data_IF_334292476245
#
_entry.id   IF_334292476245
#
_cell.length_a   1.000
_cell.length_b   1.000
_cell.length_c   1.000
_cell.angle_alpha   90.00
_cell.angle_beta   90.00
_cell.angle_gamma   90.00
#
_symmetry.space_group_name_H-M   'P 1'
#
loop_
_entity.id
_entity.type
_entity.pdbx_description
1 polymer ?
2 non-polymer ?
3 water ?
#
# COMPACT_ATOMS: atom_id res chain seq x y z
N UNK A 37 -4.77 5.13 16.64
CA UNK A 37 -5.10 4.71 18.04
C UNK A 37 -6.21 5.58 18.67
N UNK A 38 -6.16 6.89 18.47
CA UNK A 38 -7.08 7.80 19.14
C UNK A 38 -8.50 7.89 18.60
N UNK A 39 -8.65 7.98 17.28
CA UNK A 39 -10.00 7.97 16.70
C UNK A 39 -10.65 6.64 17.13
N UNK A 40 -9.84 5.59 17.08
CA UNK A 40 -10.29 4.25 17.41
C UNK A 40 -10.76 4.09 18.85
N UNK A 41 -9.98 4.67 19.76
CA UNK A 41 -10.32 4.67 21.18
C UNK A 41 -11.67 5.36 21.39
N UNK A 42 -11.90 6.50 20.72
CA UNK A 42 -13.12 7.25 20.84
C UNK A 42 -14.34 6.48 20.27
N UNK A 43 -14.10 5.79 19.16
CA UNK A 43 -15.15 4.97 18.54
C UNK A 43 -15.48 3.80 19.48
N UNK A 44 -14.46 3.14 20.04
CA UNK A 44 -14.67 2.01 20.93
C UNK A 44 -15.50 2.45 22.15
N UNK A 45 -15.28 3.67 22.61
CA UNK A 45 -15.96 4.18 23.78
C UNK A 45 -17.39 4.70 23.53
N UNK A 46 -17.75 4.93 22.28
CA UNK A 46 -19.06 5.44 21.90
C UNK A 46 -20.16 4.38 22.19
N UNK A 47 -21.19 4.76 22.93
CA UNK A 47 -22.17 3.79 23.45
C UNK A 47 -23.37 3.61 22.49
N UNK A 48 -23.37 4.29 21.35
CA UNK A 48 -24.51 4.21 20.44
C UNK A 48 -24.51 2.95 19.58
N UNK A 49 -25.69 2.32 19.40
CA UNK A 49 -25.70 1.03 18.68
C UNK A 49 -25.41 1.14 17.16
N UNK A 50 -25.65 2.31 16.56
CA UNK A 50 -25.48 2.42 15.10
C UNK A 50 -24.16 3.06 14.67
N UNK A 51 -23.21 3.13 15.58
CA UNK A 51 -21.89 3.67 15.25
C UNK A 51 -21.17 2.88 14.14
N UNK A 52 -20.38 3.61 13.33
CA UNK A 52 -19.59 3.00 12.26
C UNK A 52 -18.17 3.59 12.28
N UNK A 53 -17.17 2.73 12.20
CA UNK A 53 -15.76 3.16 12.15
C UNK A 53 -15.25 3.18 10.72
N UNK A 54 -15.27 4.35 10.09
CA UNK A 54 -14.66 4.46 8.77
C UNK A 54 -13.21 4.96 8.85
N UNK A 55 -12.65 5.06 10.06
CA UNK A 55 -11.29 5.60 10.22
C UNK A 55 -10.22 4.54 10.11
N UNK A 56 -10.62 3.27 10.09
CA UNK A 56 -9.71 2.13 10.16
C UNK A 56 -8.91 2.01 8.88
N UNK A 57 -7.94 1.13 8.89
CA UNK A 57 -7.16 0.88 7.71
C UNK A 57 -7.10 -0.58 7.30
N UNK A 58 -8.12 -1.36 7.65
CA UNK A 58 -8.15 -2.78 7.32
C UNK A 58 -9.44 -3.24 6.68
N UNK A 59 -9.31 -4.35 5.95
CA UNK A 59 -10.41 -4.92 5.25
C UNK A 59 -11.32 -5.65 6.23
N UNK A 60 -12.63 -5.41 6.10
CA UNK A 60 -13.64 -6.26 6.75
C UNK A 60 -14.59 -6.85 5.71
N UNK A 61 -15.22 -7.97 6.04
CA UNK A 61 -16.13 -8.63 5.13
C UNK A 61 -17.60 -8.10 5.28
N UNK A 62 -18.56 -8.70 4.58
CA UNK A 62 -19.97 -8.22 4.63
C UNK A 62 -20.53 -8.22 6.05
N UNK A 63 -20.03 -9.13 6.88
CA UNK A 63 -20.47 -9.21 8.26
C UNK A 63 -19.77 -8.18 9.17
N UNK A 64 -18.90 -7.36 8.61
CA UNK A 64 -18.14 -6.40 9.39
C UNK A 64 -16.98 -7.00 10.19
N UNK A 65 -16.58 -8.23 9.87
CA UNK A 65 -15.51 -8.95 10.60
C UNK A 65 -14.20 -8.96 9.80
N UNK A 66 -13.09 -9.04 10.50
CA UNK A 66 -11.79 -9.21 9.84
C UNK A 66 -11.73 -10.67 9.47
N UNK A 67 -11.56 -10.98 8.15
CA UNK A 67 -11.53 -12.34 7.74
C UNK A 67 -10.28 -13.13 8.13
N UNK A 68 -10.44 -14.42 8.37
CA UNK A 68 -9.29 -15.35 8.40
C UNK A 68 -9.27 -15.91 6.98
N UNK A 69 -8.26 -15.53 6.20
CA UNK A 69 -8.20 -16.06 4.84
C UNK A 69 -8.11 -17.57 4.78
N UNK A 70 -8.87 -18.16 3.85
CA UNK A 70 -8.77 -19.58 3.59
C UNK A 70 -7.32 -20.11 3.42
N UNK A 71 -6.50 -19.39 2.66
CA UNK A 71 -5.10 -19.83 2.44
C UNK A 71 -4.30 -19.85 3.76
N UNK A 72 -4.60 -18.92 4.63
CA UNK A 72 -3.92 -18.81 5.91
C UNK A 72 -4.38 -19.92 6.84
N UNK A 73 -5.69 -20.08 6.98
CA UNK A 73 -6.24 -21.26 7.67
C UNK A 73 -5.62 -22.56 7.17
N UNK A 74 -5.56 -22.72 5.85
CA UNK A 74 -5.06 -23.97 5.28
C UNK A 74 -3.53 -24.15 5.44
N UNK A 75 -2.75 -23.08 5.36
CA UNK A 75 -1.30 -23.16 5.62
C UNK A 75 -1.04 -23.57 7.09
N UNK A 76 -1.81 -22.97 7.99
CA UNK A 76 -1.73 -23.31 9.39
C UNK A 76 -2.21 -24.71 9.70
N UNK A 77 -3.30 -25.18 9.08
CA UNK A 77 -3.75 -26.54 9.34
C UNK A 77 -2.66 -27.55 8.90
N UNK A 78 -2.03 -27.29 7.75
CA UNK A 78 -0.89 -28.08 7.27
C UNK A 78 0.31 -28.07 8.19
N UNK A 79 0.66 -26.92 8.75
CA UNK A 79 1.77 -26.84 9.69
C UNK A 79 1.49 -27.64 10.97
N UNK A 80 0.25 -27.52 11.48
CA UNK A 80 -0.14 -28.16 12.73
C UNK A 80 -0.21 -29.69 12.55
N UNK A 81 -0.87 -30.14 11.50
CA UNK A 81 -0.86 -31.57 11.15
C UNK A 81 0.53 -32.17 10.92
N UNK A 82 1.50 -31.36 10.51
CA UNK A 82 2.89 -31.81 10.34
C UNK A 82 3.67 -31.70 11.64
N UNK A 83 3.09 -31.04 12.64
CA UNK A 83 3.68 -30.96 13.98
C UNK A 83 4.75 -29.92 14.18
N UNK A 84 4.83 -28.95 13.26
CA UNK A 84 5.93 -27.99 13.25
C UNK A 84 5.58 -26.68 13.97
N UNK A 85 6.59 -25.99 14.52
CA UNK A 85 6.34 -24.76 15.27
C UNK A 85 5.98 -23.51 14.43
N UNK A 86 5.31 -22.55 15.09
CA UNK A 86 5.04 -21.26 14.45
C UNK A 86 6.32 -20.68 14.00
N UNK A 87 6.31 -20.02 12.84
CA UNK A 87 7.49 -19.40 12.31
C UNK A 87 8.31 -20.35 11.41
N UNK A 88 7.86 -21.58 11.24
CA UNK A 88 8.71 -22.59 10.60
C UNK A 88 8.80 -22.23 9.12
N UNK A 89 10.00 -22.37 8.58
CA UNK A 89 10.13 -22.51 7.12
C UNK A 89 11.11 -23.63 6.80
N UNK A 90 10.88 -24.30 5.67
CA UNK A 90 11.81 -25.37 5.22
C UNK A 90 13.16 -24.79 4.83
N UNK A 91 14.13 -25.66 4.61
CA UNK A 91 15.44 -25.25 4.28
C UNK A 91 15.53 -24.18 3.15
N UNK A 92 14.72 -24.25 2.10
CA UNK A 92 14.86 -23.28 0.99
C UNK A 92 13.76 -22.21 1.05
N UNK A 93 13.18 -22.02 2.24
CA UNK A 93 11.93 -21.27 2.36
C UNK A 93 12.11 -19.79 2.10
N UNK A 94 13.20 -19.21 2.61
CA UNK A 94 13.43 -17.77 2.37
C UNK A 94 13.71 -17.51 0.90
N UNK A 95 14.54 -18.36 0.27
CA UNK A 95 14.83 -18.20 -1.15
C UNK A 95 13.56 -18.34 -1.97
N UNK A 96 12.71 -19.32 -1.65
CA UNK A 96 11.49 -19.53 -2.43
C UNK A 96 10.55 -18.31 -2.27
N UNK A 97 10.50 -17.73 -1.07
CA UNK A 97 9.73 -16.50 -0.86
C UNK A 97 10.26 -15.32 -1.67
N UNK A 98 11.56 -15.07 -1.65
CA UNK A 98 12.14 -13.98 -2.41
C UNK A 98 11.79 -14.13 -3.88
N UNK A 99 11.95 -15.35 -4.42
CA UNK A 99 11.61 -15.62 -5.81
C UNK A 99 10.15 -15.32 -6.11
N UNK A 100 9.28 -15.75 -5.21
CA UNK A 100 7.83 -15.53 -5.38
C UNK A 100 7.47 -14.04 -5.39
N UNK A 101 8.13 -13.25 -4.55
CA UNK A 101 7.91 -11.79 -4.53
C UNK A 101 8.34 -11.12 -5.87
N UNK A 102 9.50 -11.50 -6.36
CA UNK A 102 9.97 -10.96 -7.62
C UNK A 102 8.96 -11.27 -8.72
N UNK A 103 8.44 -12.48 -8.71
CA UNK A 103 7.39 -12.84 -9.72
C UNK A 103 6.10 -12.06 -9.62
N UNK A 104 5.66 -11.78 -8.39
CA UNK A 104 4.51 -10.92 -8.18
C UNK A 104 4.72 -9.53 -8.70
N UNK A 105 5.92 -8.99 -8.53
CA UNK A 105 6.27 -7.67 -9.09
C UNK A 105 6.43 -7.60 -10.61
N UNK A 106 7.09 -8.61 -11.17
CA UNK A 106 7.61 -8.50 -12.53
C UNK A 106 7.02 -9.50 -13.52
N UNK A 107 6.27 -10.48 -13.03
CA UNK A 107 5.74 -11.54 -13.86
C UNK A 107 6.60 -12.79 -13.85
N UNK A 108 5.94 -13.93 -14.10
CA UNK A 108 6.53 -15.28 -13.78
C UNK A 108 7.67 -15.59 -14.69
N UNK A 109 7.65 -14.97 -15.87
CA UNK A 109 8.71 -15.15 -16.81
C UNK A 109 9.29 -13.81 -17.28
N UNK A 110 9.59 -12.89 -16.35
CA UNK A 110 10.31 -11.61 -16.63
C UNK A 110 11.76 -11.84 -17.06
N UNK A 111 12.27 -11.06 -18.05
CA UNK A 111 13.68 -11.09 -18.51
C UNK A 111 14.66 -10.47 -17.54
N UNK A 112 14.18 -9.53 -16.73
CA UNK A 112 15.03 -8.91 -15.69
C UNK A 112 15.44 -9.94 -14.66
N UNK A 113 14.52 -10.84 -14.34
CA UNK A 113 14.77 -11.92 -13.37
C UNK A 113 15.81 -12.85 -14.01
N UNK A 114 15.57 -13.17 -15.29
CA UNK A 114 16.52 -13.87 -16.16
C UNK A 114 17.96 -13.28 -16.21
N UNK A 115 18.10 -11.97 -16.37
CA UNK A 115 19.41 -11.34 -16.49
C UNK A 115 20.16 -11.16 -15.18
N UNK A 116 19.54 -11.52 -14.05
CA UNK A 116 20.17 -11.37 -12.75
C UNK A 116 20.16 -9.93 -12.25
N UNK A 117 19.16 -9.16 -12.66
CA UNK A 117 19.11 -7.75 -12.37
C UNK A 117 18.14 -7.41 -11.22
N UNK A 118 17.63 -8.40 -10.50
CA UNK A 118 16.70 -8.13 -9.40
C UNK A 118 17.24 -8.75 -8.11
N UNK A 119 17.33 -7.91 -7.07
CA UNK A 119 17.82 -8.32 -5.76
C UNK A 119 16.69 -8.16 -4.78
N UNK A 120 16.43 -9.17 -3.95
CA UNK A 120 15.36 -9.04 -2.95
C UNK A 120 15.85 -9.44 -1.57
N UNK A 121 15.52 -8.64 -0.58
CA UNK A 121 15.79 -8.94 0.80
C UNK A 121 14.46 -9.13 1.53
N UNK A 122 14.30 -10.30 2.14
CA UNK A 122 13.11 -10.60 2.91
C UNK A 122 12.97 -9.64 4.10
N UNK A 123 11.73 -9.32 4.44
CA UNK A 123 11.37 -8.52 5.61
C UNK A 123 10.25 -9.25 6.38
N UNK A 124 10.60 -10.44 6.88
CA UNK A 124 9.65 -11.31 7.60
C UNK A 124 9.75 -11.23 9.10
N UNK A 125 10.62 -10.38 9.63
CA UNK A 125 10.95 -10.37 11.05
C UNK A 125 10.48 -9.18 11.86
N UNK A 126 9.57 -8.37 11.32
CA UNK A 126 9.04 -7.20 12.02
C UNK A 126 9.76 -5.87 11.76
N UNK A 127 10.83 -5.89 10.98
CA UNK A 127 11.40 -4.69 10.39
C UNK A 127 10.88 -4.61 8.96
N UNK A 128 10.01 -3.65 8.70
CA UNK A 128 9.39 -3.57 7.35
C UNK A 128 10.32 -3.17 6.25
N UNK A 129 9.92 -3.48 5.01
CA UNK A 129 10.74 -3.20 3.84
C UNK A 129 10.98 -1.71 3.62
N UNK A 130 10.05 -0.87 4.04
CA UNK A 130 10.23 0.55 3.91
C UNK A 130 11.38 1.05 4.77
N UNK A 131 11.47 0.58 6.00
CA UNK A 131 12.60 0.87 6.88
C UNK A 131 13.92 0.35 6.33
N UNK A 132 13.95 -0.91 5.87
CA UNK A 132 15.18 -1.47 5.30
C UNK A 132 15.63 -0.62 4.08
N UNK A 133 14.67 -0.30 3.21
CA UNK A 133 14.98 0.61 2.10
C UNK A 133 15.46 1.99 2.51
N UNK A 134 14.85 2.60 3.50
CA UNK A 134 15.28 3.92 3.97
C UNK A 134 16.69 3.83 4.52
N UNK A 135 16.98 2.81 5.33
CA UNK A 135 18.33 2.65 5.88
C UNK A 135 19.35 2.42 4.76
N UNK A 136 18.97 1.64 3.75
CA UNK A 136 19.90 1.35 2.67
C UNK A 136 20.17 2.60 1.85
N UNK A 137 19.11 3.30 1.46
CA UNK A 137 19.27 4.54 0.71
C UNK A 137 20.11 5.59 1.49
N UNK A 138 19.95 5.63 2.82
CA UNK A 138 20.74 6.54 3.64
C UNK A 138 22.26 6.22 3.62
N UNK A 139 22.64 4.94 3.45
CA UNK A 139 24.03 4.57 3.31
C UNK A 139 24.61 5.04 1.99
N UNK A 140 23.78 5.04 0.93
CA UNK A 140 24.25 5.41 -0.40
C UNK A 140 24.43 6.94 -0.50
N UNK A 141 23.51 7.71 0.11
CA UNK A 141 23.55 9.17 -0.01
C UNK A 141 22.75 9.81 1.09
N UNK A 142 23.38 10.03 2.26
CA UNK A 142 22.66 10.56 3.38
C UNK A 142 22.18 12.00 3.23
N UNK A 143 22.77 12.70 2.28
CA UNK A 143 22.39 14.08 1.94
C UNK A 143 21.19 14.21 0.99
N UNK A 144 20.69 13.10 0.41
CA UNK A 144 19.49 13.15 -0.45
C UNK A 144 18.29 13.78 0.20
N UNK A 145 17.47 14.48 -0.57
CA UNK A 145 16.16 14.88 -0.10
C UNK A 145 15.22 13.73 -0.42
N UNK A 146 14.13 13.68 0.33
CA UNK A 146 13.04 12.72 0.06
C UNK A 146 11.75 13.47 -0.28
N UNK A 147 11.11 13.12 -1.39
CA UNK A 147 9.91 13.78 -1.85
C UNK A 147 8.76 12.76 -1.68
N UNK A 148 7.71 13.16 -0.96
CA UNK A 148 6.52 12.32 -0.76
C UNK A 148 5.24 13.02 -1.26
N UNK A 149 4.15 12.28 -1.44
CA UNK A 149 2.93 12.88 -2.06
C UNK A 149 2.25 13.81 -1.07
N UNK A 150 1.64 14.88 -1.61
CA UNK A 150 0.74 15.73 -0.84
C UNK A 150 -0.71 15.28 -1.11
N UNK A 151 -1.37 14.66 -0.10
CA UNK A 151 -0.93 14.23 1.23
C UNK A 151 -0.33 12.81 1.19
N UNK A 152 0.27 12.34 2.30
CA UNK A 152 0.71 10.95 2.36
C UNK A 152 0.48 10.38 3.77
N UNK A 153 0.41 9.07 3.84
CA UNK A 153 0.40 8.32 5.09
C UNK A 153 1.39 8.90 6.10
N UNK A 154 0.95 9.12 7.33
CA UNK A 154 1.79 9.71 8.39
C UNK A 154 3.16 9.02 8.47
N UNK A 155 3.20 7.72 8.18
CA UNK A 155 4.42 6.98 8.33
C UNK A 155 5.43 7.14 7.26
N UNK A 156 5.04 7.53 6.06
CA UNK A 156 6.03 7.93 5.09
C UNK A 156 6.80 9.09 5.64
N UNK A 157 6.11 10.15 6.04
CA UNK A 157 6.84 11.35 6.47
C UNK A 157 7.73 11.01 7.71
N UNK A 158 7.14 10.36 8.69
CA UNK A 158 7.84 10.06 9.95
C UNK A 158 9.07 9.22 9.72
N UNK A 159 8.89 8.15 8.95
CA UNK A 159 10.02 7.26 8.69
C UNK A 159 11.21 7.94 8.08
N UNK A 160 11.00 8.68 6.97
CA UNK A 160 12.09 9.34 6.30
C UNK A 160 12.66 10.52 7.08
N UNK A 161 11.83 11.27 7.77
CA UNK A 161 12.30 12.38 8.59
C UNK A 161 13.14 11.87 9.76
N UNK A 162 12.63 10.87 10.45
CA UNK A 162 13.39 10.23 11.55
C UNK A 162 14.75 9.70 11.08
N UNK A 163 14.81 9.20 9.85
CA UNK A 163 16.02 8.61 9.29
C UNK A 163 17.08 9.69 8.94
N UNK A 164 16.70 10.98 8.96
CA UNK A 164 17.63 12.07 8.78
C UNK A 164 17.54 12.78 7.44
N UNK A 165 16.61 12.37 6.60
CA UNK A 165 16.42 13.05 5.33
C UNK A 165 15.58 14.28 5.53
N UNK A 166 15.84 15.30 4.69
CA UNK A 166 14.93 16.43 4.54
C UNK A 166 13.77 15.94 3.68
N UNK A 167 12.55 16.05 4.20
CA UNK A 167 11.36 15.57 3.49
C UNK A 167 10.56 16.73 2.94
N UNK A 168 10.29 16.67 1.64
CA UNK A 168 9.49 17.70 0.95
C UNK A 168 8.30 16.94 0.37
N UNK A 169 7.25 17.68 -0.04
CA UNK A 169 6.05 17.08 -0.65
C UNK A 169 5.85 17.57 -2.08
N UNK A 170 5.52 16.66 -2.97
CA UNK A 170 5.16 17.04 -4.32
C UNK A 170 3.63 17.19 -4.38
N UNK A 171 3.13 18.19 -5.14
CA UNK A 171 1.71 18.24 -5.47
C UNK A 171 1.18 16.90 -5.98
N UNK A 172 0.01 16.48 -5.52
CA UNK A 172 -0.57 15.22 -5.95
C UNK A 172 -2.09 15.30 -5.93
N UNK A 173 -2.70 15.23 -4.76
CA UNK A 173 -4.16 15.34 -4.62
C UNK A 173 -4.67 16.77 -4.86
N UNK A 174 -5.74 16.86 -5.64
CA UNK A 174 -6.39 18.14 -5.98
C UNK A 174 -7.81 18.09 -5.48
N UNK A 175 -8.06 18.84 -4.42
CA UNK A 175 -9.33 18.85 -3.69
C UNK A 175 -10.46 19.42 -4.56
N UNK A 176 -10.10 20.26 -5.51
CA UNK A 176 -11.06 20.88 -6.41
C UNK A 176 -11.62 19.90 -7.43
N UNK A 177 -10.81 18.97 -7.87
CA UNK A 177 -11.23 17.99 -8.86
C UNK A 177 -11.40 16.60 -8.28
N UNK A 178 -11.01 16.34 -7.03
CA UNK A 178 -10.96 14.97 -6.48
C UNK A 178 -10.01 14.03 -7.23
N UNK A 179 -9.06 14.58 -7.96
CA UNK A 179 -8.14 13.85 -8.81
C UNK A 179 -6.73 14.30 -8.52
N UNK A 180 -5.85 14.07 -9.48
CA UNK A 180 -4.43 14.39 -9.36
C UNK A 180 -4.14 15.78 -9.95
N UNK A 181 -3.36 16.59 -9.24
CA UNK A 181 -2.81 17.83 -9.80
C UNK A 181 -1.56 17.42 -10.56
N UNK A 182 -1.73 16.87 -11.76
CA UNK A 182 -0.58 16.27 -12.43
C UNK A 182 0.45 17.30 -12.95
N UNK A 183 0.00 18.47 -13.40
CA UNK A 183 0.92 19.54 -13.82
C UNK A 183 1.83 19.98 -12.65
N UNK A 184 1.22 20.15 -11.49
CA UNK A 184 1.94 20.45 -10.27
C UNK A 184 2.95 19.38 -9.90
N UNK A 185 2.54 18.11 -10.01
CA UNK A 185 3.45 16.97 -9.72
C UNK A 185 4.69 16.95 -10.62
N UNK A 186 4.48 17.03 -11.94
CA UNK A 186 5.64 16.99 -12.85
C UNK A 186 6.55 18.19 -12.68
N UNK A 187 6.01 19.37 -12.39
CA UNK A 187 6.82 20.58 -12.23
C UNK A 187 7.70 20.45 -10.98
N UNK A 188 7.12 19.86 -9.94
CA UNK A 188 7.90 19.60 -8.74
C UNK A 188 9.03 18.64 -9.06
N UNK A 189 8.74 17.51 -9.69
CA UNK A 189 9.77 16.52 -10.02
C UNK A 189 10.84 17.16 -10.92
N UNK A 190 10.40 17.99 -11.86
CA UNK A 190 11.35 18.64 -12.76
C UNK A 190 12.28 19.62 -12.09
N UNK A 191 11.94 20.05 -10.88
CA UNK A 191 12.78 20.95 -10.09
C UNK A 191 13.73 20.27 -9.10
N UNK A 192 13.60 18.96 -8.91
CA UNK A 192 14.43 18.26 -7.90
C UNK A 192 15.85 18.01 -8.39
N UNK A 193 16.78 18.02 -7.46
CA UNK A 193 18.21 17.77 -7.76
C UNK A 193 18.43 16.30 -8.04
N UNK A 194 19.50 15.97 -8.78
CA UNK A 194 19.81 14.56 -9.00
C UNK A 194 20.02 13.82 -7.67
N UNK A 195 19.54 12.58 -7.60
CA UNK A 195 19.67 11.76 -6.40
C UNK A 195 18.50 11.90 -5.42
N UNK A 196 17.59 12.85 -5.66
CA UNK A 196 16.43 13.04 -4.80
C UNK A 196 15.59 11.77 -4.86
N UNK A 197 15.14 11.30 -3.70
CA UNK A 197 14.39 10.05 -3.58
C UNK A 197 12.91 10.43 -3.67
N UNK A 198 12.18 9.83 -4.58
CA UNK A 198 10.79 10.14 -4.80
C UNK A 198 9.98 8.92 -4.42
N UNK A 199 9.25 9.02 -3.31
CA UNK A 199 8.42 7.96 -2.83
C UNK A 199 7.06 8.00 -3.51
N UNK A 200 6.74 6.93 -4.24
CA UNK A 200 5.53 6.84 -5.07
C UNK A 200 4.71 5.62 -4.61
N UNK A 201 3.40 5.82 -4.44
CA UNK A 201 2.49 4.71 -4.22
C UNK A 201 2.25 4.06 -5.54
N UNK A 202 2.54 2.76 -5.67
CA UNK A 202 2.35 2.03 -6.94
C UNK A 202 0.88 1.96 -7.37
N UNK A 203 0.00 1.87 -6.37
CA UNK A 203 -1.44 1.75 -6.56
C UNK A 203 -2.08 1.96 -5.21
N UNK A 204 -3.39 2.16 -5.17
CA UNK A 204 -4.15 2.20 -3.92
C UNK A 204 -3.61 3.26 -2.97
N UNK A 205 -3.52 4.47 -3.51
CA UNK A 205 -2.97 5.58 -2.74
C UNK A 205 -3.56 5.69 -1.37
N UNK A 206 -2.69 5.79 -0.37
CA UNK A 206 -3.07 6.07 1.01
C UNK A 206 -2.59 7.49 1.33
N UNK A 207 -3.51 8.42 1.64
CA UNK A 207 -4.88 8.23 2.13
C UNK A 207 -6.02 8.50 1.14
N UNK A 208 -5.71 8.90 -0.09
CA UNK A 208 -6.75 9.54 -0.94
C UNK A 208 -7.50 8.60 -1.87
N UNK A 209 -6.89 7.46 -2.18
CA UNK A 209 -7.40 6.55 -3.18
C UNK A 209 -7.20 7.02 -4.64
N UNK A 210 -6.61 8.20 -4.84
CA UNK A 210 -6.38 8.76 -6.20
C UNK A 210 -5.08 8.16 -6.78
N UNK A 211 -5.20 7.44 -7.88
CA UNK A 211 -4.05 6.78 -8.47
C UNK A 211 -3.76 7.45 -9.83
N UNK A 212 -2.50 7.36 -10.24
CA UNK A 212 -2.11 7.74 -11.61
C UNK A 212 -2.62 6.71 -12.59
N UNK A 213 -2.98 7.13 -13.80
CA UNK A 213 -3.19 6.19 -14.88
C UNK A 213 -1.84 6.06 -15.57
N UNK A 214 -1.79 5.31 -16.67
CA UNK A 214 -0.48 5.06 -17.34
C UNK A 214 0.14 6.22 -18.11
N UNK A 215 -0.68 7.06 -18.74
CA UNK A 215 -0.16 8.26 -19.44
C UNK A 215 0.69 9.00 -18.41
N UNK A 216 0.15 9.02 -17.19
CA UNK A 216 0.76 9.68 -16.07
C UNK A 216 2.00 8.93 -15.58
N UNK A 217 1.92 7.59 -15.39
CA UNK A 217 3.08 6.81 -14.98
C UNK A 217 4.21 6.95 -15.96
N UNK A 218 3.91 6.78 -17.26
CA UNK A 218 4.92 6.99 -18.32
C UNK A 218 5.63 8.35 -18.21
N UNK A 219 4.88 9.43 -18.03
CA UNK A 219 5.49 10.77 -17.90
C UNK A 219 6.33 10.93 -16.63
N UNK A 220 5.86 10.34 -15.52
CA UNK A 220 6.65 10.33 -14.29
C UNK A 220 7.96 9.55 -14.49
N UNK A 221 7.92 8.40 -15.14
CA UNK A 221 9.11 7.63 -15.37
C UNK A 221 10.16 8.44 -16.19
N UNK A 222 9.66 9.16 -17.19
CA UNK A 222 10.51 9.91 -18.13
C UNK A 222 11.20 11.02 -17.37
N UNK A 223 10.47 11.69 -16.46
CA UNK A 223 11.05 12.74 -15.67
C UNK A 223 12.06 12.18 -14.67
N UNK A 224 11.67 11.13 -13.94
CA UNK A 224 12.57 10.49 -12.99
C UNK A 224 13.89 10.11 -13.69
N UNK A 225 13.79 9.53 -14.87
CA UNK A 225 15.02 9.13 -15.57
C UNK A 225 15.85 10.35 -16.01
N UNK A 226 15.19 11.34 -16.60
CA UNK A 226 15.88 12.53 -17.13
C UNK A 226 16.53 13.35 -16.03
N UNK A 227 15.90 13.36 -14.85
CA UNK A 227 16.42 14.15 -13.73
C UNK A 227 17.33 13.37 -12.77
N UNK A 228 17.55 12.09 -13.05
CA UNK A 228 18.41 11.24 -12.24
C UNK A 228 17.89 11.15 -10.78
N UNK A 229 16.57 11.12 -10.66
CA UNK A 229 15.91 10.93 -9.36
C UNK A 229 15.93 9.44 -9.01
N UNK A 230 15.74 9.09 -7.72
CA UNK A 230 15.69 7.70 -7.26
C UNK A 230 14.23 7.31 -6.90
N UNK A 231 13.58 6.45 -7.73
CA UNK A 231 12.20 6.08 -7.42
C UNK A 231 12.13 4.98 -6.34
N UNK A 232 11.28 5.21 -5.36
CA UNK A 232 11.08 4.22 -4.28
C UNK A 232 9.59 3.98 -4.26
N UNK A 233 9.18 2.83 -4.78
CA UNK A 233 7.76 2.51 -4.94
C UNK A 233 7.27 1.72 -3.72
N UNK A 234 6.19 2.20 -3.10
CA UNK A 234 5.51 1.53 -2.02
C UNK A 234 4.32 0.74 -2.62
N UNK A 235 4.36 -0.58 -2.51
CA UNK A 235 3.28 -1.42 -3.02
C UNK A 235 2.85 -2.28 -1.82
N UNK A 236 2.07 -1.69 -0.93
CA UNK A 236 1.55 -2.38 0.24
C UNK A 236 0.15 -3.00 0.02
N UNK A 237 -0.51 -2.63 -1.07
CA UNK A 237 -1.92 -3.00 -1.31
C UNK A 237 -2.07 -3.74 -2.65
N UNK A 238 -1.02 -4.44 -3.07
CA UNK A 238 -1.07 -5.15 -4.37
C UNK A 238 -2.22 -6.13 -4.34
N UNK A 239 -3.11 -6.00 -5.33
CA UNK A 239 -4.28 -6.83 -5.37
C UNK A 239 -5.58 -6.18 -4.95
N UNK A 240 -5.49 -5.02 -4.34
CA UNK A 240 -6.69 -4.26 -3.90
C UNK A 240 -7.18 -3.21 -4.89
N UNK A 241 -6.44 -2.96 -5.96
CA UNK A 241 -6.78 -1.89 -6.93
C UNK A 241 -7.54 -2.45 -8.11
N UNK A 242 -6.80 -2.99 -9.05
CA UNK A 242 -7.39 -3.55 -10.27
C UNK A 242 -7.24 -5.08 -10.33
N UNK A 243 -6.03 -5.58 -10.10
CA UNK A 243 -5.73 -7.02 -10.03
C UNK A 243 -4.30 -7.12 -9.51
N UNK A 244 -3.83 -8.30 -9.12
CA UNK A 244 -2.41 -8.41 -8.73
C UNK A 244 -1.47 -7.97 -9.86
N UNK A 245 -1.76 -8.43 -11.07
CA UNK A 245 -0.94 -8.13 -12.23
C UNK A 245 -0.99 -6.63 -12.59
N UNK A 246 -2.19 -6.05 -12.63
CA UNK A 246 -2.36 -4.63 -13.02
C UNK A 246 -1.76 -3.67 -11.99
N UNK A 247 -1.86 -4.04 -10.71
CA UNK A 247 -1.42 -3.19 -9.62
C UNK A 247 0.11 -3.04 -9.61
N UNK A 248 0.82 -3.98 -10.27
CA UNK A 248 2.28 -3.89 -10.40
C UNK A 248 2.73 -3.12 -11.63
N UNK A 249 1.80 -2.57 -12.43
CA UNK A 249 2.16 -1.90 -13.69
C UNK A 249 3.24 -0.83 -13.52
N UNK A 250 3.12 0.00 -12.49
CA UNK A 250 4.09 1.07 -12.26
C UNK A 250 5.49 0.47 -12.03
N UNK A 251 5.57 -0.67 -11.31
CA UNK A 251 6.85 -1.32 -11.05
C UNK A 251 7.46 -1.80 -12.38
N UNK A 252 6.62 -2.45 -13.20
CA UNK A 252 7.10 -2.92 -14.54
C UNK A 252 7.55 -1.77 -15.47
N UNK A 253 6.85 -0.63 -15.42
CA UNK A 253 7.19 0.56 -16.24
C UNK A 253 8.52 1.17 -15.84
N UNK A 254 8.73 1.31 -14.52
CA UNK A 254 10.04 1.76 -14.06
C UNK A 254 11.16 0.78 -14.37
N UNK A 255 10.89 -0.51 -14.22
CA UNK A 255 11.91 -1.56 -14.39
C UNK A 255 12.41 -1.60 -15.82
N UNK A 256 11.55 -1.17 -16.76
CA UNK A 256 11.90 -1.08 -18.17
C UNK A 256 12.64 0.23 -18.55
N UNK A 257 12.85 1.14 -17.59
CA UNK A 257 13.43 2.42 -17.94
C UNK A 257 14.96 2.45 -17.74
N UNK A 258 15.57 1.27 -17.53
CA UNK A 258 17.01 1.13 -17.38
C UNK A 258 17.58 2.07 -16.31
N UNK A 259 17.09 1.88 -15.10
CA UNK A 259 17.59 2.60 -13.95
C UNK A 259 17.35 1.72 -12.71
N UNK A 260 17.86 2.18 -11.58
CA UNK A 260 17.70 1.43 -10.33
C UNK A 260 16.41 1.84 -9.66
N UNK A 261 15.55 0.86 -9.36
CA UNK A 261 14.22 1.11 -8.84
C UNK A 261 14.11 0.34 -7.51
N UNK A 262 13.70 1.04 -6.46
CA UNK A 262 13.52 0.43 -5.16
C UNK A 262 12.04 0.15 -4.94
N UNK A 263 11.73 -1.05 -4.42
CA UNK A 263 10.33 -1.45 -4.24
C UNK A 263 10.10 -2.05 -2.86
N UNK A 264 9.17 -1.46 -2.09
CA UNK A 264 8.80 -1.98 -0.79
C UNK A 264 7.49 -2.74 -0.94
N UNK A 265 7.56 -4.08 -0.85
CA UNK A 265 6.35 -4.89 -0.83
C UNK A 265 5.91 -5.15 0.59
N UNK A 266 4.61 -5.11 0.85
CA UNK A 266 4.08 -5.42 2.18
C UNK A 266 2.83 -6.26 1.94
N UNK A 267 2.65 -7.30 2.74
CA UNK A 267 1.52 -8.22 2.56
C UNK A 267 0.54 -8.28 3.71
N UNK A 268 0.71 -7.51 4.77
CA UNK A 268 -0.18 -7.67 5.94
C UNK A 268 -1.65 -7.35 5.61
N UNK A 269 -1.89 -6.41 4.71
CA UNK A 269 -3.27 -6.02 4.39
C UNK A 269 -3.94 -7.10 3.54
N UNK A 270 -3.25 -7.59 2.49
CA UNK A 270 -3.83 -8.61 1.63
C UNK A 270 -3.96 -9.99 2.31
N UNK A 271 -3.24 -10.22 3.39
CA UNK A 271 -3.38 -11.47 4.11
C UNK A 271 -4.23 -11.32 5.37
N UNK A 272 -4.70 -10.11 5.63
CA UNK A 272 -5.50 -9.84 6.82
C UNK A 272 -4.77 -10.25 8.10
N UNK A 273 -3.52 -9.78 8.22
CA UNK A 273 -2.66 -10.04 9.38
C UNK A 273 -2.38 -8.68 10.08
N UNK A 274 -3.35 -8.28 10.88
CA UNK A 274 -3.35 -6.98 11.56
C UNK A 274 -2.08 -6.76 12.36
N UNK A 275 -1.41 -5.65 12.14
CA UNK A 275 -0.18 -5.34 12.88
C UNK A 275 1.10 -5.92 12.34
N UNK A 276 1.02 -6.90 11.42
CA UNK A 276 2.23 -7.47 10.83
C UNK A 276 2.90 -6.47 9.93
N UNK A 277 4.21 -6.54 9.83
CA UNK A 277 4.99 -5.75 8.85
C UNK A 277 5.57 -6.58 7.72
N UNK A 278 5.07 -7.78 7.59
CA UNK A 278 5.62 -8.74 6.62
C UNK A 278 5.74 -8.12 5.21
N UNK A 279 6.91 -8.24 4.61
CA UNK A 279 7.09 -7.80 3.24
C UNK A 279 8.46 -8.17 2.70
N UNK A 280 8.98 -7.34 1.80
CA UNK A 280 10.30 -7.58 1.19
C UNK A 280 10.72 -6.32 0.44
N UNK A 281 12.02 -6.06 0.42
CA UNK A 281 12.58 -4.94 -0.32
C UNK A 281 13.17 -5.55 -1.59
N UNK A 282 12.70 -5.09 -2.74
CA UNK A 282 13.31 -5.52 -4.01
C UNK A 282 13.97 -4.30 -4.66
N UNK A 283 15.09 -4.56 -5.35
CA UNK A 283 15.79 -3.52 -6.13
C UNK A 283 16.00 -4.08 -7.53
N UNK A 284 15.44 -3.40 -8.53
CA UNK A 284 15.70 -3.77 -9.89
C UNK A 284 16.84 -2.87 -10.34
N UNK A 285 17.89 -3.43 -10.89
CA UNK A 285 19.02 -2.61 -11.26
C UNK A 285 19.19 -2.51 -12.80
N UNK A 286 20.08 -1.62 -13.21
CA UNK A 286 20.30 -1.39 -14.66
C UNK A 286 21.28 -2.35 -15.34
N UNK A 287 22.04 -3.14 -14.58
CA UNK A 287 22.90 -4.19 -15.13
C UNK A 287 23.10 -5.32 -14.13
N UNK A 288 23.59 -6.46 -14.63
CA UNK A 288 23.95 -7.55 -13.74
C UNK A 288 25.11 -7.12 -12.80
N UNK A 289 26.00 -6.28 -13.30
CA UNK A 289 27.13 -5.77 -12.50
C UNK A 289 26.62 -4.88 -11.37
N UNK A 290 25.63 -4.04 -11.67
CA UNK A 290 25.05 -3.15 -10.67
C UNK A 290 24.32 -4.00 -9.61
N UNK A 291 23.63 -5.08 -10.04
CA UNK A 291 22.97 -5.99 -9.08
C UNK A 291 23.98 -6.65 -8.12
N UNK A 292 25.11 -7.11 -8.63
CA UNK A 292 26.14 -7.75 -7.78
C UNK A 292 26.59 -6.78 -6.69
N UNK A 293 26.86 -5.54 -7.10
CA UNK A 293 27.28 -4.51 -6.18
C UNK A 293 26.23 -4.12 -5.14
N UNK A 294 24.98 -3.96 -5.60
CA UNK A 294 23.89 -3.61 -4.73
C UNK A 294 23.66 -4.71 -3.71
N UNK A 295 23.65 -5.95 -4.18
CA UNK A 295 23.44 -7.08 -3.28
C UNK A 295 24.54 -7.17 -2.21
N UNK A 296 25.81 -7.02 -2.58
CA UNK A 296 26.87 -7.06 -1.56
C UNK A 296 26.74 -5.92 -0.53
N UNK A 297 26.40 -4.72 -0.96
CA UNK A 297 26.20 -3.58 -0.04
C UNK A 297 24.96 -3.78 0.84
N UNK A 298 23.89 -4.31 0.25
CA UNK A 298 22.63 -4.57 0.98
C UNK A 298 22.83 -5.60 2.08
N UNK A 299 23.56 -6.66 1.76
CA UNK A 299 23.87 -7.72 2.72
C UNK A 299 24.65 -7.12 3.91
N UNK A 300 25.63 -6.27 3.61
CA UNK A 300 26.46 -5.69 4.66
C UNK A 300 25.67 -4.74 5.56
N UNK A 301 24.76 -3.97 4.94
CA UNK A 301 23.91 -3.05 5.67
C UNK A 301 22.95 -3.82 6.57
N UNK A 302 22.31 -4.87 6.03
CA UNK A 302 21.38 -5.65 6.87
C UNK A 302 22.12 -6.41 8.01
N UNK A 303 23.25 -7.07 7.73
CA UNK A 303 24.02 -7.79 8.76
C UNK A 303 24.45 -6.83 9.86
N UNK A 304 24.80 -5.61 9.48
CA UNK A 304 25.25 -4.64 10.48
C UNK A 304 24.08 -4.18 11.38
N UNK A 305 22.90 -4.01 10.80
CA UNK A 305 21.79 -3.32 11.47
C UNK A 305 20.85 -4.25 12.22
N UNK A 306 20.54 -5.44 11.68
CA UNK A 306 19.47 -6.23 12.30
C UNK A 306 19.45 -7.64 11.78
N UNK A 307 19.20 -8.59 12.68
CA UNK A 307 19.02 -10.00 12.31
C UNK A 307 17.73 -10.53 12.97
N UNK A 308 16.60 -10.31 12.30
CA UNK A 308 15.29 -10.59 12.85
C UNK A 308 14.72 -11.85 12.22
N UNK A 309 14.54 -12.93 13.01
CA UNK A 309 14.04 -14.15 12.37
C UNK A 309 12.54 -14.03 12.01
N UNK A 310 12.08 -14.91 11.09
CA UNK A 310 10.70 -14.75 10.64
C UNK A 310 9.71 -14.88 11.77
N UNK A 311 8.75 -13.96 11.81
CA UNK A 311 7.65 -14.03 12.75
C UNK A 311 6.65 -15.11 12.30
N UNK A 312 5.72 -15.40 13.22
CA UNK A 312 4.62 -16.35 12.95
C UNK A 312 3.93 -15.93 11.68
N UNK A 313 3.48 -14.68 11.63
CA UNK A 313 2.86 -14.15 10.44
C UNK A 313 3.73 -14.14 9.19
N UNK A 314 5.01 -13.82 9.36
CA UNK A 314 5.92 -13.74 8.23
C UNK A 314 6.07 -15.12 7.60
N UNK A 315 6.18 -16.15 8.44
CA UNK A 315 6.32 -17.51 7.90
C UNK A 315 5.04 -17.99 7.18
N UNK A 316 3.87 -17.57 7.68
CA UNK A 316 2.59 -17.88 7.00
C UNK A 316 2.62 -17.33 5.56
N UNK A 317 2.97 -16.05 5.40
CA UNK A 317 3.00 -15.43 4.08
C UNK A 317 4.00 -16.16 3.20
N UNK A 318 5.16 -16.47 3.74
CA UNK A 318 6.20 -17.16 2.95
C UNK A 318 5.69 -18.54 2.48
N UNK A 319 5.04 -19.27 3.40
CA UNK A 319 4.50 -20.62 3.08
C UNK A 319 3.41 -20.53 2.01
N UNK A 320 2.52 -19.56 2.15
CA UNK A 320 1.45 -19.37 1.18
C UNK A 320 1.99 -18.97 -0.19
N UNK A 321 2.84 -17.95 -0.25
CA UNK A 321 3.34 -17.52 -1.59
C UNK A 321 4.22 -18.56 -2.26
N UNK A 322 4.86 -19.42 -1.46
CA UNK A 322 5.69 -20.50 -1.98
C UNK A 322 4.94 -21.70 -2.54
N UNK A 323 3.70 -21.92 -2.12
CA UNK A 323 2.89 -23.04 -2.52
C UNK A 323 1.91 -22.66 -3.62
N UNK A 324 2.03 -23.30 -4.78
CA UNK A 324 1.05 -22.98 -5.86
C UNK A 324 -0.43 -23.11 -5.45
N UNK A 325 -0.75 -24.12 -4.66
CA UNK A 325 -2.13 -24.32 -4.24
C UNK A 325 -2.61 -23.23 -3.23
N UNK A 326 -1.80 -22.97 -2.24
CA UNK A 326 -2.18 -21.96 -1.26
C UNK A 326 -2.17 -20.56 -1.93
N UNK A 327 -1.17 -20.33 -2.75
CA UNK A 327 -1.08 -19.06 -3.47
C UNK A 327 -2.35 -18.80 -4.31
N UNK A 328 -2.83 -19.84 -4.99
CA UNK A 328 -4.00 -19.71 -5.85
C UNK A 328 -5.23 -19.35 -5.02
N UNK A 329 -5.29 -19.95 -3.84
CA UNK A 329 -6.37 -19.69 -2.92
C UNK A 329 -6.35 -18.24 -2.41
N UNK A 330 -5.17 -17.74 -2.07
CA UNK A 330 -5.01 -16.33 -1.73
C UNK A 330 -5.40 -15.40 -2.87
N UNK A 331 -4.93 -15.68 -4.09
CA UNK A 331 -5.27 -14.87 -5.25
C UNK A 331 -6.77 -14.80 -5.44
N UNK A 332 -7.43 -15.94 -5.36
CA UNK A 332 -8.88 -15.97 -5.51
C UNK A 332 -9.62 -15.12 -4.44
N UNK A 333 -9.24 -15.29 -3.18
CA UNK A 333 -9.91 -14.57 -2.08
C UNK A 333 -9.62 -13.09 -2.09
N UNK A 334 -8.39 -12.74 -2.45
CA UNK A 334 -8.03 -11.32 -2.61
C UNK A 334 -8.88 -10.71 -3.70
N UNK A 335 -9.13 -11.46 -4.77
CA UNK A 335 -10.09 -11.01 -5.80
C UNK A 335 -11.49 -10.72 -5.26
N UNK A 336 -11.96 -11.60 -4.39
CA UNK A 336 -13.30 -11.47 -3.79
C UNK A 336 -13.32 -10.20 -2.95
N UNK A 337 -12.20 -9.93 -2.28
CA UNK A 337 -12.11 -8.80 -1.36
C UNK A 337 -12.09 -7.52 -2.17
N UNK A 338 -11.27 -7.52 -3.23
CA UNK A 338 -11.18 -6.38 -4.14
C UNK A 338 -12.58 -6.09 -4.72
N UNK A 339 -13.32 -7.12 -5.11
CA UNK A 339 -14.61 -6.95 -5.74
C UNK A 339 -15.68 -6.46 -4.73
N UNK A 340 -15.57 -6.91 -3.49
CA UNK A 340 -16.49 -6.35 -2.47
C UNK A 340 -16.26 -4.87 -2.26
N UNK A 341 -14.98 -4.45 -2.25
CA UNK A 341 -14.69 -3.01 -2.12
C UNK A 341 -15.26 -2.22 -3.28
N UNK A 342 -15.09 -2.74 -4.50
CA UNK A 342 -15.71 -2.12 -5.67
C UNK A 342 -17.23 -2.03 -5.55
N UNK A 343 -17.86 -3.09 -5.05
CA UNK A 343 -19.30 -3.06 -4.79
C UNK A 343 -19.68 -1.98 -3.78
N UNK A 344 -18.89 -1.79 -2.71
CA UNK A 344 -19.13 -0.74 -1.74
C UNK A 344 -18.95 0.68 -2.27
N UNK A 345 -17.97 0.90 -3.11
CA UNK A 345 -17.79 2.18 -3.75
C UNK A 345 -19.01 2.49 -4.61
N UNK A 346 -19.41 1.53 -5.44
CA UNK A 346 -20.61 1.66 -6.28
C UNK A 346 -21.87 1.89 -5.42
N UNK A 347 -22.03 1.08 -4.39
CA UNK A 347 -23.12 1.24 -3.50
C UNK A 347 -23.18 2.55 -2.78
N UNK A 348 -22.03 3.04 -2.28
CA UNK A 348 -22.06 4.32 -1.59
C UNK A 348 -22.48 5.48 -2.51
N UNK A 349 -21.93 5.52 -3.70
CA UNK A 349 -22.33 6.53 -4.66
C UNK A 349 -23.86 6.46 -4.90
N UNK A 350 -24.39 5.27 -5.12
CA UNK A 350 -25.83 5.11 -5.35
C UNK A 350 -26.68 5.53 -4.16
N UNK A 351 -26.25 5.18 -2.95
CA UNK A 351 -27.01 5.57 -1.75
C UNK A 351 -26.86 7.06 -1.38
N UNK A 352 -25.72 7.63 -1.70
CA UNK A 352 -25.56 9.08 -1.51
C UNK A 352 -26.56 9.82 -2.43
N UNK A 353 -26.69 9.33 -3.65
CA UNK A 353 -27.63 9.89 -4.64
C UNK A 353 -29.05 9.71 -4.16
N UNK A 354 -29.37 8.50 -3.73
CA UNK A 354 -30.71 8.16 -3.26
C UNK A 354 -31.09 9.05 -2.07
N UNK A 355 -30.12 9.44 -1.25
CA UNK A 355 -30.38 10.34 -0.12
C UNK A 355 -30.55 11.83 -0.50
N UNK A 356 -30.49 12.14 -1.79
CA UNK A 356 -30.80 13.49 -2.27
C UNK A 356 -29.66 14.47 -2.19
N UNK A 357 -28.44 13.99 -1.97
CA UNK A 357 -27.27 14.86 -1.90
C UNK A 357 -26.98 15.43 -3.29
N UNK A 358 -26.82 16.74 -3.36
CA UNK A 358 -26.59 17.39 -4.63
C UNK A 358 -25.14 17.25 -5.16
N UNK A 359 -24.17 17.12 -4.30
CA UNK A 359 -22.81 16.95 -4.81
C UNK A 359 -22.58 15.70 -5.69
N UNK A 360 -21.72 15.84 -6.68
CA UNK A 360 -21.27 14.73 -7.53
C UNK A 360 -20.18 13.91 -6.80
N UNK A 361 -20.51 12.65 -6.53
CA UNK A 361 -19.64 11.70 -5.78
C UNK A 361 -19.11 10.62 -6.69
N UNK A 362 -19.18 10.85 -8.00
CA UNK A 362 -18.63 9.91 -8.97
C UNK A 362 -17.14 9.61 -8.73
N UNK A 363 -16.39 10.57 -8.18
CA UNK A 363 -14.99 10.31 -7.87
C UNK A 363 -14.73 9.11 -6.95
N UNK A 364 -15.71 8.76 -6.13
CA UNK A 364 -15.57 7.58 -5.26
C UNK A 364 -15.38 6.32 -6.11
N UNK A 365 -16.06 6.27 -7.25
CA UNK A 365 -15.91 5.13 -8.16
C UNK A 365 -14.56 5.17 -8.92
N UNK A 366 -13.96 6.35 -9.08
CA UNK A 366 -12.66 6.45 -9.76
C UNK A 366 -11.47 6.17 -8.83
N UNK A 367 -11.70 6.30 -7.53
CA UNK A 367 -10.66 6.04 -6.50
C UNK A 367 -10.51 4.54 -6.26
N UNK A 368 -9.36 4.12 -5.73
CA UNK A 368 -8.99 2.71 -5.71
C UNK A 368 -8.38 2.31 -4.39
N UNK A 369 -8.59 1.06 -4.02
CA UNK A 369 -8.04 0.49 -2.80
C UNK A 369 -8.96 0.65 -1.62
N UNK A 370 -8.39 0.67 -0.41
CA UNK A 370 -9.18 0.71 0.80
C UNK A 370 -9.76 2.08 1.13
N UNK A 371 -9.17 3.13 0.59
CA UNK A 371 -9.45 4.49 1.01
C UNK A 371 -10.06 5.40 -0.04
N UNK A 372 -10.81 6.39 0.43
CA UNK A 372 -11.21 7.55 -0.36
C UNK A 372 -11.10 8.79 0.48
N UNK A 373 -10.71 9.88 -0.16
CA UNK A 373 -10.91 11.17 0.42
C UNK A 373 -12.36 11.57 0.11
N UNK A 374 -13.20 11.63 1.13
CA UNK A 374 -14.61 11.94 0.98
C UNK A 374 -14.89 13.36 0.56
N UNK A 375 -13.96 14.26 0.84
CA UNK A 375 -14.15 15.69 0.57
C UNK A 375 -14.89 16.45 1.65
N UNK A 376 -15.24 15.76 2.74
CA UNK A 376 -15.85 16.43 3.87
C UNK A 376 -14.80 17.29 4.55
N UNK A 377 -15.22 18.45 5.06
CA UNK A 377 -14.39 19.34 5.89
C UNK A 377 -14.20 18.74 7.28
N UNK A 378 -13.21 19.22 8.03
CA UNK A 378 -13.05 18.76 9.39
C UNK A 378 -14.31 19.05 10.25
N UNK A 379 -14.95 20.20 10.07
CA UNK A 379 -16.21 20.50 10.78
C UNK A 379 -17.32 19.50 10.43
N UNK A 380 -17.39 19.10 9.17
CA UNK A 380 -18.40 18.12 8.75
C UNK A 380 -18.10 16.73 9.33
N UNK A 381 -16.83 16.36 9.38
CA UNK A 381 -16.38 15.13 10.07
C UNK A 381 -16.68 15.16 11.58
N UNK A 382 -16.45 16.29 12.25
CA UNK A 382 -16.90 16.46 13.64
C UNK A 382 -18.40 16.22 13.81
N UNK A 383 -19.22 16.75 12.91
CA UNK A 383 -20.68 16.60 12.99
C UNK A 383 -21.09 15.14 12.77
N UNK A 384 -20.47 14.48 11.79
CA UNK A 384 -20.76 13.06 11.52
C UNK A 384 -20.56 12.25 12.76
N UNK A 385 -19.47 12.53 13.47
CA UNK A 385 -19.14 11.79 14.65
C UNK A 385 -20.07 12.13 15.80
N UNK A 386 -20.22 13.42 16.07
CA UNK A 386 -20.92 13.89 17.26
C UNK A 386 -22.41 13.61 17.14
N UNK A 387 -23.03 13.88 15.99
CA UNK A 387 -24.48 13.75 15.81
C UNK A 387 -24.90 12.34 15.38
N UNK A 388 -24.03 11.61 14.68
CA UNK A 388 -24.39 10.30 14.12
C UNK A 388 -23.51 9.11 14.52
N UNK A 389 -22.38 9.32 15.20
CA UNK A 389 -21.51 8.21 15.55
C UNK A 389 -20.85 7.55 14.33
N UNK A 390 -20.70 8.32 13.25
CA UNK A 390 -19.93 7.84 12.08
C UNK A 390 -18.54 8.49 12.17
N UNK A 391 -17.50 7.66 12.30
CA UNK A 391 -16.12 8.11 12.51
C UNK A 391 -15.29 8.07 11.24
N UNK A 392 -14.93 9.27 10.73
CA UNK A 392 -13.97 9.42 9.66
C UNK A 392 -12.71 10.16 10.18
N UNK A 393 -11.63 10.14 9.39
CA UNK A 393 -10.41 10.91 9.73
C UNK A 393 -10.74 12.40 9.50
N UNK A 394 -10.13 13.28 10.31
CA UNK A 394 -10.36 14.71 10.22
C UNK A 394 -10.14 15.32 8.82
N UNK A 395 -9.29 14.66 8.06
CA UNK A 395 -8.97 14.96 6.65
C UNK A 395 -10.09 14.59 5.63
N UNK A 396 -11.11 13.87 6.12
CA UNK A 396 -12.11 13.30 5.26
C UNK A 396 -11.82 11.90 4.71
N UNK A 397 -10.71 11.29 5.09
CA UNK A 397 -10.39 9.94 4.66
C UNK A 397 -11.43 8.98 5.24
N UNK A 398 -11.97 8.12 4.38
CA UNK A 398 -12.85 7.03 4.83
C UNK A 398 -12.30 5.72 4.31
N UNK A 399 -12.51 4.64 5.06
CA UNK A 399 -12.16 3.31 4.63
C UNK A 399 -13.39 2.65 4.02
N UNK A 400 -13.40 2.52 2.69
CA UNK A 400 -14.54 1.96 1.97
C UNK A 400 -14.72 0.48 2.27
N UNK A 401 -13.63 -0.18 2.68
CA UNK A 401 -13.65 -1.57 3.06
C UNK A 401 -14.40 -1.80 4.38
N UNK A 402 -14.71 -0.73 5.15
CA UNK A 402 -15.51 -0.83 6.38
C UNK A 402 -17.03 -0.73 6.11
N UNK A 403 -17.40 -0.50 4.85
CA UNK A 403 -18.78 -0.43 4.47
C UNK A 403 -19.34 -1.84 4.19
N UNK A 404 -20.64 -2.01 4.42
CA UNK A 404 -21.31 -3.26 4.08
C UNK A 404 -22.79 -2.94 3.86
N UNK A 405 -23.56 -3.89 3.37
CA UNK A 405 -24.93 -3.55 2.97
C UNK A 405 -25.80 -3.13 4.14
N UNK A 406 -25.38 -3.49 5.35
CA UNK A 406 -26.12 -3.16 6.55
C UNK A 406 -25.79 -1.77 7.09
N UNK A 407 -24.69 -1.16 6.64
CA UNK A 407 -24.40 0.22 7.06
C UNK A 407 -24.38 1.30 5.96
N UNK A 408 -24.61 0.91 4.70
CA UNK A 408 -24.51 1.87 3.62
C UNK A 408 -25.48 3.04 3.77
N UNK A 409 -26.74 2.73 4.06
CA UNK A 409 -27.77 3.75 4.26
C UNK A 409 -27.52 4.59 5.49
N UNK A 410 -27.11 3.96 6.60
CA UNK A 410 -26.78 4.71 7.81
C UNK A 410 -25.71 5.78 7.49
N UNK A 411 -24.66 5.34 6.79
CA UNK A 411 -23.57 6.24 6.41
C UNK A 411 -24.02 7.29 5.40
N UNK A 412 -24.66 6.86 4.31
CA UNK A 412 -25.12 7.79 3.25
C UNK A 412 -26.09 8.85 3.79
N UNK A 413 -27.04 8.42 4.59
CA UNK A 413 -28.05 9.37 5.12
C UNK A 413 -27.47 10.39 6.11
N UNK A 414 -26.43 10.00 6.84
CA UNK A 414 -25.73 10.85 7.80
C UNK A 414 -24.89 11.88 7.06
N UNK A 415 -24.24 11.46 5.99
CA UNK A 415 -23.44 12.38 5.19
C UNK A 415 -24.38 13.41 4.61
N UNK A 416 -25.56 12.96 4.16
CA UNK A 416 -26.54 13.87 3.58
C UNK A 416 -26.99 14.93 4.59
N UNK A 417 -27.20 14.52 5.83
CA UNK A 417 -27.66 15.43 6.87
C UNK A 417 -26.59 16.49 7.14
N UNK A 418 -25.32 16.08 7.22
CA UNK A 418 -24.18 16.98 7.48
C UNK A 418 -23.89 17.93 6.30
N UNK A 419 -24.31 17.55 5.10
CA UNK A 419 -24.05 18.39 3.91
C UNK A 419 -25.26 19.26 3.59
X LIG B 1 15.62 -9.92 7.94
X LIG B 1 16.06 -11.05 8.68
X LIG B 1 16.50 -8.78 8.37
X LIG B 1 16.99 -9.19 9.64
X LIG B 1 15.75 -7.48 8.47
X LIG B 1 14.63 -7.71 9.30
#
# INVERSE_FOLDING_TARGET
MAHHHHHHMGTLEAQTQGPGSMSLFSAVELAPRDPILGLNEAFNADTRPTKVNLGVGVYTNEDGKIPLLRAVRDAEKARVEAGLPRGYLPIDGIAAYDASVQKLLLGDDSPLIAAGRVVTAQALGGTGALKIGADFLRTLNPKAKVAISDPSWENHRALFDMAGFEVVAYPYYDAKTNGVNFDGMLAALNGYEPGTIVVLHACCHNPTGVDLNDAQWAQVVEVVKARRLVPFLDIAYQGFGESIEADAAAVRLFAAANLNVFVSSSFSKSFSLYGERVGALSIITDSKDEAARVLSQLKRVIRTNYSNPPTHGGAIVAAVLASPELRASWVQELGEMRDRIRAMRNGLVERLKAAGIERDFSFINAQRGMFSYSGLTSAQVDRLREEFGIYAVSTGRICVAALNTRNLDVVANAIAAVLK
GOL C1 O1 C2 O2 C3 O3
#
